data_IF_247942485287
#
_entry.id   IF_247942485287
#
_cell.length_a   1.000
_cell.length_b   1.000
_cell.length_c   1.000
_cell.angle_alpha   90.00
_cell.angle_beta   90.00
_cell.angle_gamma   90.00
#
_symmetry.space_group_name_H-M   'P 1'
#
loop_
_entity.id
_entity.type
_entity.pdbx_description
1 polymer ?
#
# COMPACT_ATOMS: atom_id res chain seq x y z
N UNK A 1 66.96 -7.45 -42.97
CA UNK A 1 66.18 -6.61 -42.56
C UNK A 1 65.99 -4.78 -43.02
N UNK A 2 64.81 -5.05 -43.49
CA UNK A 2 64.08 -4.13 -44.90
C UNK A 2 62.99 -3.19 -44.53
N UNK A 3 63.10 -2.05 -44.67
CA UNK A 3 62.49 -0.93 -44.63
C UNK A 3 60.70 -0.60 -44.73
N UNK A 4 60.08 -0.26 -43.26
CA UNK A 4 58.86 0.75 -44.57
C UNK A 4 58.17 1.61 -43.12
N UNK A 5 58.26 3.09 -43.81
CA UNK A 5 57.41 3.41 -42.35
C UNK A 5 55.87 4.25 -43.60
N UNK A 6 54.67 4.29 -43.04
CA UNK A 6 53.70 4.89 -43.91
C UNK A 6 52.48 5.02 -42.81
N UNK A 7 51.60 6.21 -43.32
CA UNK A 7 50.39 7.07 -42.71
C UNK A 7 49.65 6.23 -43.02
N UNK A 8 48.11 5.93 -42.21
CA UNK A 8 46.77 5.43 -42.67
C UNK A 8 46.09 5.72 -41.03
N UNK A 9 44.71 6.19 -40.34
CA UNK A 9 44.03 6.89 -41.00
C UNK A 9 42.94 7.51 -39.75
N UNK A 10 42.79 8.39 -39.84
CA UNK A 10 41.04 9.11 -39.99
C UNK A 10 40.11 8.07 -39.14
N UNK A 11 39.67 8.35 -38.39
CA UNK A 11 39.03 9.49 -37.76
C UNK A 11 37.26 9.15 -36.96
N UNK A 12 37.42 9.16 -35.90
CA UNK A 12 36.16 8.37 -34.97
C UNK A 12 34.75 8.97 -35.66
N UNK A 13 34.20 8.73 -35.99
CA UNK A 13 32.12 8.59 -35.63
C UNK A 13 31.77 10.01 -35.25
N UNK A 14 31.22 10.63 -35.51
CA UNK A 14 30.44 11.83 -35.60
C UNK A 14 29.19 12.10 -36.75
N UNK A 15 28.35 11.36 -36.90
CA UNK A 15 27.21 12.08 -37.73
C UNK A 15 26.02 11.55 -37.28
N UNK A 16 25.28 12.55 -36.22
CA UNK A 16 23.90 12.48 -35.70
C UNK A 16 23.25 12.61 -37.15
N UNK A 17 22.33 11.56 -37.15
CA UNK A 17 20.93 11.71 -38.50
C UNK A 17 20.08 11.03 -38.04
N UNK A 18 19.43 12.34 -37.26
CA UNK A 18 17.74 12.67 -37.17
C UNK A 18 17.10 12.19 -38.79
N UNK A 19 16.14 11.25 -38.37
CA UNK A 19 14.49 11.14 -39.04
C UNK A 19 13.95 10.05 -39.30
N UNK A 20 12.97 9.28 -38.98
CA UNK A 20 11.99 9.17 -38.94
C UNK A 20 10.58 9.65 -38.52
N UNK A 21 9.90 10.51 -38.66
CA UNK A 21 9.30 11.10 -38.82
C UNK A 21 7.85 10.13 -39.14
N UNK A 22 6.92 10.12 -38.32
CA UNK A 22 5.99 9.39 -39.03
C UNK A 22 5.11 8.43 -37.75
N UNK A 23 4.55 9.06 -36.29
CA UNK A 23 3.35 8.82 -35.51
C UNK A 23 3.13 9.56 -35.06
N UNK A 24 1.64 10.26 -35.01
CA UNK A 24 0.92 11.15 -34.89
C UNK A 24 1.32 11.36 -33.07
N UNK A 25 1.74 12.48 -32.72
CA UNK A 25 1.76 13.41 -31.75
C UNK A 25 0.25 13.80 -30.92
N UNK A 26 -0.83 12.63 -30.94
CA UNK A 26 -1.90 13.18 -29.92
C UNK A 26 -2.26 11.88 -28.62
N UNK A 27 -1.83 10.34 -29.44
CA UNK A 27 -2.01 9.60 -28.46
C UNK A 27 -0.79 8.71 -27.81
N UNK A 28 0.22 9.40 -27.95
CA UNK A 28 1.49 9.05 -27.11
C UNK A 28 1.37 9.89 -25.67
N UNK A 29 0.82 11.09 -25.88
CA UNK A 29 0.46 12.21 -24.71
C UNK A 29 -0.69 11.92 -23.59
N UNK A 30 -1.55 11.40 -23.90
CA UNK A 30 -2.46 10.98 -23.22
C UNK A 30 -2.17 8.92 -22.69
N UNK A 31 -1.56 8.63 -23.13
CA UNK A 31 -0.98 7.04 -23.17
C UNK A 31 0.26 6.95 -21.47
N UNK A 32 0.80 8.22 -21.62
CA UNK A 32 1.61 8.26 -20.53
C UNK A 32 1.14 8.82 -19.13
N UNK A 33 0.32 9.70 -19.39
CA UNK A 33 -0.14 11.12 -18.50
C UNK A 33 -1.02 9.80 -17.60
N UNK A 34 -1.61 8.93 -18.51
CA UNK A 34 -2.53 7.37 -17.74
C UNK A 34 -2.16 6.42 -16.92
N UNK A 35 -0.99 6.03 -17.58
CA UNK A 35 0.06 5.17 -17.11
C UNK A 35 0.34 5.59 -15.68
N UNK A 36 1.08 7.24 -15.87
CA UNK A 36 1.13 7.70 -14.44
C UNK A 36 0.61 7.79 -13.71
N UNK A 37 -0.61 8.13 -14.00
CA UNK A 37 -1.70 8.02 -13.15
C UNK A 37 -2.39 6.53 -12.41
N UNK A 38 -2.64 5.70 -13.10
CA UNK A 38 -2.51 4.31 -12.60
C UNK A 38 -1.27 3.52 -11.51
N UNK A 39 0.33 4.69 -11.81
CA UNK A 39 0.87 3.93 -11.06
C UNK A 39 0.56 4.93 -9.65
N UNK A 40 0.13 5.81 -9.69
CA UNK A 40 -0.05 7.10 -8.55
C UNK A 40 -1.36 6.08 -7.40
N UNK A 41 -2.11 5.73 -8.49
CA UNK A 41 -3.63 5.19 -7.11
C UNK A 41 -3.09 3.86 -6.96
N UNK A 42 -2.72 2.87 -8.06
CA UNK A 42 -2.01 1.74 -7.59
C UNK A 42 -1.20 2.01 -6.35
N UNK A 43 0.29 2.87 -5.85
CA UNK A 43 0.84 3.15 -5.10
C UNK A 43 -0.05 3.61 -3.86
N UNK A 44 -1.15 4.67 -3.77
CA UNK A 44 -1.99 5.05 -2.79
C UNK A 44 -2.18 4.09 -2.32
N UNK A 45 -3.46 2.65 -3.06
CA UNK A 45 -4.00 1.70 -2.38
C UNK A 45 -3.47 0.85 -2.03
N UNK A 46 -1.72 0.65 -2.19
CA UNK A 46 -0.70 0.40 -1.46
C UNK A 46 -0.77 0.60 0.19
N UNK A 47 -0.36 1.76 -0.14
CA UNK A 47 0.06 2.59 1.08
C UNK A 47 -1.02 2.34 2.21
N UNK A 48 -2.55 2.79 2.03
CA UNK A 48 -3.47 2.62 2.25
C UNK A 48 -4.27 0.90 3.40
N UNK A 49 -3.34 -0.20 2.03
CA UNK A 49 -3.65 -1.83 2.57
C UNK A 49 -2.94 -2.03 3.31
N UNK A 50 -1.53 -1.31 3.57
CA UNK A 50 -0.62 -1.60 4.42
C UNK A 50 -0.81 -1.44 5.51
N UNK A 51 -1.39 0.36 6.02
CA UNK A 51 -1.75 0.76 7.11
C UNK A 51 -2.96 -0.19 7.66
N UNK A 52 -4.10 -0.32 6.59
CA UNK A 52 -4.82 -1.08 7.47
C UNK A 52 -4.54 -2.71 7.89
N UNK A 53 -3.87 -3.19 7.36
CA UNK A 53 -2.74 -4.29 8.16
C UNK A 53 -2.34 -4.27 9.17
N UNK A 54 -1.73 -2.98 9.25
CA UNK A 54 -0.94 -2.64 10.37
C UNK A 54 -1.47 -2.14 11.18
N UNK A 55 -2.49 -1.80 11.37
CA UNK A 55 -3.69 -1.41 12.49
C UNK A 55 -4.34 -2.44 12.72
N UNK A 56 -4.64 -3.66 11.88
CA UNK A 56 -5.45 -4.98 12.45
C UNK A 56 -4.56 -5.82 13.47
N UNK A 57 -3.20 -5.69 13.25
CA UNK A 57 -2.25 -6.62 13.35
C UNK A 57 -1.89 -5.84 14.80
N UNK A 58 -2.18 -4.62 15.18
CA UNK A 58 -1.59 -4.37 16.38
C UNK A 58 -3.14 -4.55 17.42
N UNK A 59 -4.13 -4.77 16.82
CA UNK A 59 -5.59 -5.24 17.71
C UNK A 59 -4.90 -6.97 17.81
N UNK A 60 -4.78 -7.69 16.77
CA UNK A 60 -4.80 -9.14 17.05
C UNK A 60 -3.65 -9.30 18.11
N UNK A 61 -2.63 -8.29 18.23
CA UNK A 61 -1.63 -8.91 19.28
C UNK A 61 -1.81 -8.44 20.45
N UNK A 62 -2.95 -7.98 21.05
CA UNK A 62 -3.40 -8.07 22.33
C UNK A 62 -3.70 -8.72 23.24
N UNK A 63 -4.16 -9.10 24.43
CA UNK A 63 -4.22 -10.51 25.28
C UNK A 63 -5.95 -10.72 24.43
N UNK A 64 -6.18 -11.66 25.55
CA UNK A 64 -7.55 -12.20 25.27
C UNK A 64 -8.70 -11.63 25.60
N UNK A 65 -8.25 -10.58 26.57
CA UNK A 65 -9.50 -9.87 27.47
C UNK A 65 -10.35 -10.30 28.77
N UNK A 66 -9.76 -11.06 28.87
CA UNK A 66 -10.54 -12.47 29.66
C UNK A 66 -10.86 -11.48 31.10
N UNK A 67 -9.88 -10.70 31.73
CA UNK A 67 -10.40 -9.87 32.98
C UNK A 67 -11.46 -8.61 32.49
N UNK A 68 -11.47 -8.40 31.73
CA UNK A 68 -12.37 -6.51 30.95
C UNK A 68 -13.81 -7.35 31.44
N UNK A 69 -14.90 -6.56 31.97
CA UNK A 69 -15.68 -6.38 32.35
C UNK A 69 -16.98 -5.66 31.40
N UNK A 70 -18.27 -5.87 31.74
CA UNK A 70 -19.03 -4.66 30.84
C UNK A 70 -19.01 -3.59 31.70
N UNK A 71 -18.82 -3.21 32.64
CA UNK A 71 -18.64 -1.55 33.19
C UNK A 71 -17.45 -1.06 32.87
N UNK A 72 -16.35 -1.47 32.37
CA UNK A 72 -15.62 -0.92 31.56
C UNK A 72 -15.27 -0.90 30.58
N UNK A 73 -16.15 -1.49 29.60
CA UNK A 73 -16.66 -0.75 28.27
C UNK A 73 -17.46 0.17 28.02
N UNK A 74 -18.62 0.40 29.34
CA UNK A 74 -19.57 1.50 29.60
C UNK A 74 -18.73 2.95 30.12
N UNK A 75 -17.47 2.67 31.35
CA UNK A 75 -16.37 3.66 31.32
C UNK A 75 -15.54 4.61 30.01
N UNK A 76 -15.54 3.69 29.39
CA UNK A 76 -14.74 3.86 27.75
C UNK A 76 -14.90 3.41 26.86
N UNK A 77 -16.35 3.57 26.15
CA UNK A 77 -17.48 3.23 25.04
C UNK A 77 -16.22 3.16 23.53
N UNK A 78 -15.41 4.27 23.78
CA UNK A 78 -15.17 4.43 21.91
C UNK A 78 -13.76 4.26 22.00
N UNK A 79 -13.42 3.68 23.11
CA UNK A 79 -11.60 2.98 23.15
C UNK A 79 -11.75 1.32 22.57
N UNK A 80 -11.43 1.74 21.00
CA UNK A 80 -11.31 0.62 19.71
C UNK A 80 -10.89 -0.48 20.75
N UNK A 81 -9.05 -0.35 21.18
CA UNK A 81 -8.52 -1.54 21.77
C UNK A 81 -9.33 -2.21 23.14
N UNK A 82 -9.66 -1.65 23.95
CA UNK A 82 -10.95 -1.84 25.02
C UNK A 82 -11.81 -2.75 24.90
N UNK A 83 -12.52 -1.90 23.31
CA UNK A 83 -13.99 -3.00 22.97
C UNK A 83 -13.20 -4.39 21.97
N UNK A 84 -11.89 -4.54 21.17
CA UNK A 84 -11.79 -5.48 20.72
C UNK A 84 -11.33 -6.62 21.41
N UNK A 85 -10.40 -6.23 22.77
CA UNK A 85 -10.16 -7.15 23.75
C UNK A 85 -11.61 -7.98 24.20
N UNK A 86 -12.51 -7.12 24.67
CA UNK A 86 -13.68 -7.66 25.06
C UNK A 86 -13.98 -8.62 24.07
N UNK A 87 -14.37 -8.23 22.83
CA UNK A 87 -15.13 -8.54 21.85
C UNK A 87 -13.63 -10.18 21.21
N UNK A 88 -12.93 -10.08 22.02
CA UNK A 88 -11.96 -11.82 22.23
C UNK A 88 -12.51 -12.45 23.27
N UNK A 89 -12.39 -11.79 24.41
CA UNK A 89 -12.75 -12.62 25.42
C UNK A 89 -14.76 -12.93 25.20
N UNK A 90 -15.28 -11.91 24.30
CA UNK A 90 -17.06 -12.65 24.21
C UNK A 90 -17.06 -14.54 23.12
N UNK A 91 -15.74 -14.28 22.62
CA UNK A 91 -16.01 -15.45 21.68
C UNK A 91 -15.24 -16.33 22.25
N UNK A 92 -14.45 -15.84 23.18
CA UNK A 92 -13.87 -16.83 24.01
C UNK A 92 -15.04 -18.13 25.05
N UNK A 93 -15.79 -16.76 25.19
CA UNK A 93 -17.15 -17.59 26.11
C UNK A 93 -17.82 -18.15 25.23
N UNK A 94 -17.98 -17.87 24.12
CA UNK A 94 -18.99 -18.50 23.05
C UNK A 94 -20.20 -17.36 22.56
N UNK A 95 -19.89 -16.07 23.28
CA UNK A 95 -20.79 -15.19 23.08
C UNK A 95 -20.53 -14.10 21.39
N UNK A 96 -21.08 -15.52 20.80
CA UNK A 96 -20.58 -15.17 19.10
C UNK A 96 -21.71 -13.04 18.76
N UNK A 97 -22.91 -13.28 19.53
CA UNK A 97 -23.39 -12.43 19.06
C UNK A 97 -23.41 -10.67 19.60
N UNK A 98 -22.58 -11.02 21.17
CA UNK A 98 -22.18 -10.30 21.90
C UNK A 98 -20.88 -9.61 21.16
N UNK A 99 -19.91 -10.72 20.49
CA UNK A 99 -18.76 -10.33 19.88
C UNK A 99 -19.61 -9.73 18.43
N UNK A 100 -20.28 -9.55 17.98
CA UNK A 100 -20.64 -9.38 16.73
C UNK A 100 -20.83 -7.56 16.52
N UNK A 101 -21.56 -7.77 18.11
CA UNK A 101 -22.55 -6.20 18.36
C UNK A 101 -21.19 -5.52 18.93
N UNK A 102 -19.97 -5.38 19.85
CA UNK A 102 -18.97 -5.16 20.02
C UNK A 102 -17.99 -4.78 18.43
N UNK A 103 -17.96 -5.66 17.75
CA UNK A 103 -17.19 -5.25 16.48
C UNK A 103 -17.62 -4.16 15.79
N UNK A 104 -19.36 -4.28 15.52
CA UNK A 104 -20.19 -3.08 14.98
C UNK A 104 -19.47 -1.96 15.68
N UNK A 105 -19.39 -1.79 16.85
CA UNK A 105 -19.37 -0.45 17.30
C UNK A 105 -17.59 -0.19 16.80
N UNK A 106 -16.74 -0.78 16.97
CA UNK A 106 -15.47 -0.79 15.97
C UNK A 106 -15.78 -0.39 14.87
N UNK A 107 -16.54 -0.48 14.11
CA UNK A 107 -16.15 -0.31 12.77
C UNK A 107 -17.28 1.10 12.59
N UNK A 108 -17.67 1.26 13.33
CA UNK A 108 -18.34 2.64 13.55
C UNK A 108 -17.49 4.11 14.09
N UNK A 109 -16.60 3.39 14.95
CA UNK A 109 -15.68 4.62 15.53
C UNK A 109 -14.03 4.75 14.63
N UNK A 110 -14.03 3.18 13.51
CA UNK A 110 -12.95 3.38 12.59
C UNK A 110 -13.46 2.65 11.47
N UNK A 111 -14.23 3.78 10.52
CA UNK A 111 -14.41 2.85 9.23
C UNK A 111 -13.80 2.68 8.17
#
# INVERSE_FOLDING_TARGET
MKTSRSRHGTALLAVLGVLVMGITGADAQQGVDVRTDEARQLSTDFDRLTDVTERANRLLKTDDGGDITYGDILANPDDIVLNFRWAKAQLGRGDVRGASATLERILVLDP
#
